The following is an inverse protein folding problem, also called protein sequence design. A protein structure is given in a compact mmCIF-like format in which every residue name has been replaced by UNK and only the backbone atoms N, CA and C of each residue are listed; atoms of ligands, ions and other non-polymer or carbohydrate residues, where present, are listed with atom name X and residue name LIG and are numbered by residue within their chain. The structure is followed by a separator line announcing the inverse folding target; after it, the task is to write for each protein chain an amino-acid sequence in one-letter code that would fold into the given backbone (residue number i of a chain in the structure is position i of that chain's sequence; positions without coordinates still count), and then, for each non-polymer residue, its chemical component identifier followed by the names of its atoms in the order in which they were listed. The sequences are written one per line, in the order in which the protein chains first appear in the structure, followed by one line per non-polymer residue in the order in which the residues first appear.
data_IF_589939139020
#
_entry.id   IF_589939139020
#
_cell.length_a   1.000
_cell.length_b   1.000
_cell.length_c   1.000
_cell.angle_alpha   90.00
_cell.angle_beta   90.00
_cell.angle_gamma   90.00
#
_symmetry.space_group_name_H-M   'P 1'
#
loop_
_entity.id
_entity.type
_entity.pdbx_description
1 polymer ?
#
# COMPACT_ATOMS: atom_id res chain seq x y z
N UNK A 1 6.79 8.67 1.33
CA UNK A 1 6.32 7.95 2.63
C UNK A 1 7.61 7.38 3.41
N UNK A 2 8.37 7.85 4.30
CA UNK A 2 10.03 7.35 5.00
C UNK A 2 9.19 5.91 5.62
N UNK A 3 9.79 5.19 6.15
CA UNK A 3 9.71 3.90 6.92
C UNK A 3 9.04 3.86 7.80
N UNK A 4 9.62 4.94 9.02
CA UNK A 4 9.11 5.71 10.18
C UNK A 4 7.88 6.33 9.96
N UNK A 5 6.81 7.15 8.77
CA UNK A 5 6.02 7.11 8.96
C UNK A 5 5.18 6.29 8.87
N UNK A 6 5.45 5.50 7.67
CA UNK A 6 3.86 4.59 7.68
C UNK A 6 4.35 3.65 8.72
N UNK A 7 5.20 3.19 9.35
CA UNK A 7 4.76 2.72 11.08
C UNK A 7 3.91 3.08 11.90
N UNK A 8 4.07 5.13 11.38
CA UNK A 8 3.24 5.80 12.30
C UNK A 8 1.89 5.88 11.85
N UNK A 9 1.67 5.79 10.86
CA UNK A 9 0.38 5.66 9.82
C UNK A 9 -0.56 4.93 10.52
N UNK A 10 0.19 3.57 10.15
CA UNK A 10 -0.38 2.33 10.79
C UNK A 10 -0.62 2.30 11.85
N UNK A 11 0.01 2.67 12.98
CA UNK A 11 -0.03 2.63 14.44
C UNK A 11 -0.89 3.83 14.78
N UNK A 12 -1.07 4.73 14.32
CA UNK A 12 -2.22 5.27 14.58
C UNK A 12 -3.80 5.06 14.20
N UNK A 13 -3.34 4.45 13.14
CA UNK A 13 -4.57 3.43 12.59
C UNK A 13 -5.07 2.43 13.38
N UNK A 14 -4.35 1.44 14.07
CA UNK A 14 -4.38 0.79 14.97
C UNK A 14 -5.02 1.40 16.20
N UNK A 15 -4.98 2.56 16.44
CA UNK A 15 -5.41 2.93 18.01
C UNK A 15 -4.55 3.02 18.88
N UNK A 16 -2.92 2.78 18.61
CA UNK A 16 -1.99 1.95 19.52
C UNK A 16 -1.50 3.62 20.14
N UNK A 17 -0.79 3.71 21.23
CA UNK A 17 -0.05 4.33 21.60
C UNK A 17 1.61 3.80 21.36
N UNK A 18 2.16 4.71 21.39
CA UNK A 18 3.86 4.20 21.22
C UNK A 18 4.48 3.34 22.20
N UNK A 19 3.90 3.32 23.49
CA UNK A 19 4.40 2.45 24.45
C UNK A 19 3.36 1.15 24.20
N UNK A 20 2.44 1.55 24.02
CA UNK A 20 1.71 0.02 23.74
C UNK A 20 2.16 -1.14 22.50
N UNK A 21 2.42 -0.43 21.33
CA UNK A 21 3.14 -0.83 20.63
C UNK A 21 4.83 -1.06 20.81
N UNK A 22 5.59 -0.41 21.71
CA UNK A 22 6.82 -0.86 22.07
C UNK A 22 6.73 -2.04 22.90
N UNK A 23 5.58 -2.18 23.90
CA UNK A 23 5.09 -3.40 24.74
C UNK A 23 5.01 -4.70 24.01
N UNK A 24 4.14 -4.47 23.24
CA UNK A 24 3.88 -5.32 21.87
C UNK A 24 4.87 -6.12 21.03
N UNK A 25 5.87 -5.41 20.95
CA UNK A 25 7.58 -5.88 20.23
C UNK A 25 8.44 -6.42 21.80
N UNK A 26 8.17 -6.55 22.87
CA UNK A 26 8.46 -6.78 23.92
C UNK A 26 9.94 -6.22 24.46
N UNK A 27 9.63 -4.93 24.24
CA UNK A 27 10.49 -3.64 24.76
C UNK A 27 10.63 -3.82 26.09
N UNK A 28 11.74 -3.26 26.91
CA UNK A 28 11.42 -2.89 28.19
C UNK A 28 10.73 -1.73 28.86
N UNK A 29 9.30 -1.98 29.64
CA UNK A 29 8.75 -0.96 29.80
C UNK A 29 9.53 0.15 29.85
N UNK A 30 10.11 0.69 30.57
CA UNK A 30 11.01 1.63 30.47
C UNK A 30 11.80 2.29 29.09
N UNK A 31 11.80 1.62 28.42
CA UNK A 31 12.59 1.93 26.80
C UNK A 31 11.36 1.74 25.65
N UNK A 32 10.22 0.88 25.78
CA UNK A 32 9.02 0.87 24.71
C UNK A 32 9.05 2.12 23.58
N UNK A 33 8.50 3.10 24.64
CA UNK A 33 7.75 4.23 23.56
C UNK A 33 9.19 5.35 23.01
N UNK A 34 10.04 5.29 24.00
CA UNK A 34 11.55 5.61 23.48
C UNK A 34 11.90 5.02 22.02
N UNK A 35 12.38 3.67 22.32
CA UNK A 35 12.41 3.03 20.58
C UNK A 35 11.26 3.29 19.60
N UNK A 36 9.79 3.38 19.84
CA UNK A 36 9.24 3.39 18.89
C UNK A 36 9.08 4.91 18.10
N UNK A 37 9.58 5.82 19.57
CA UNK A 37 9.53 7.11 18.93
C UNK A 37 10.62 7.40 17.79
N UNK A 38 11.57 6.96 18.62
CA UNK A 38 12.73 7.12 17.35
C UNK A 38 12.92 6.49 16.09
N UNK A 39 12.22 5.51 16.05
CA UNK A 39 11.84 4.70 14.33
C UNK A 39 10.97 5.41 14.09
N UNK A 40 9.89 6.10 14.40
CA UNK A 40 9.06 6.89 13.99
C UNK A 40 9.26 7.95 13.45
N UNK A 41 10.24 8.37 14.15
CA UNK A 41 11.09 9.56 13.27
C UNK A 41 12.16 9.49 12.57
N UNK A 42 12.56 8.23 12.27
CA UNK A 42 13.42 8.35 11.21
C UNK A 42 14.51 8.07 11.84
N UNK A 43 14.97 8.72 13.36
CA UNK A 43 16.04 9.32 13.82
C UNK A 43 17.22 7.56 14.70
N UNK A 44 16.47 6.34 14.10
CA UNK A 44 16.91 5.14 13.99
C UNK A 44 16.22 4.34 12.84
N UNK A 45 16.81 3.28 12.47
CA UNK A 45 15.95 2.61 11.62
C UNK A 45 16.44 1.07 12.40
N UNK A 46 14.67 0.29 12.91
CA UNK A 46 14.72 -0.62 13.09
C UNK A 46 15.72 -2.19 12.09
N UNK A 47 16.33 -2.69 12.66
CA UNK A 47 17.31 -3.88 12.21
C UNK A 47 16.32 -5.18 11.71
N UNK A 48 16.29 -5.86 10.81
CA UNK A 48 15.11 -7.00 10.70
C UNK A 48 13.99 -7.31 11.53
N UNK A 49 14.80 -7.68 12.44
CA UNK A 49 14.25 -8.58 13.49
C UNK A 49 13.35 -7.57 14.20
N UNK A 50 13.48 -6.85 14.50
CA UNK A 50 12.95 -5.87 15.10
C UNK A 50 11.58 -5.32 14.28
N UNK A 51 12.23 -5.07 13.30
CA UNK A 51 11.31 -4.76 11.82
C UNK A 51 9.58 -6.22 11.67
N UNK A 52 10.60 -6.98 11.81
CA UNK A 52 9.11 -8.24 12.19
C UNK A 52 8.85 -8.32 13.17
N UNK A 53 8.69 -8.18 14.65
CA UNK A 53 8.23 -7.63 15.85
C UNK A 53 7.56 -7.04 15.79
N UNK A 54 8.04 -5.07 15.43
CA UNK A 54 7.07 -4.31 14.98
C UNK A 54 5.63 -4.84 13.74
N UNK A 55 6.36 -5.84 12.82
CA UNK A 55 5.07 -6.20 11.93
C UNK A 55 4.39 -6.99 12.47
N UNK A 56 4.50 -8.03 13.56
CA UNK A 56 3.73 -8.66 14.39
C UNK A 56 2.81 -7.87 14.89
N UNK A 57 3.39 -7.21 15.82
CA UNK A 57 2.72 -6.08 16.70
C UNK A 57 1.62 -5.24 15.84
N UNK A 58 2.03 -4.61 14.48
CA UNK A 58 0.98 -3.76 14.04
C UNK A 58 0.00 -4.89 13.65
N UNK A 59 0.07 -6.04 13.30
CA UNK A 59 -0.75 -7.36 12.61
C UNK A 59 -0.82 -7.14 10.81
N UNK A 60 0.36 -6.69 10.49
CA UNK A 60 0.69 -6.55 9.34
C UNK A 60 1.57 -7.35 8.44
N UNK A 61 1.80 -7.26 7.06
CA UNK A 61 2.92 -7.24 6.32
C UNK A 61 4.16 -6.91 5.88
N UNK A 62 5.28 -7.74 7.08
CA UNK A 62 6.93 -7.09 7.12
C UNK A 62 6.85 -5.83 6.09
N UNK A 63 6.54 -6.47 4.80
CA UNK A 63 6.80 -6.05 3.37
C UNK A 63 5.99 -4.13 3.14
N UNK A 64 4.66 -4.02 4.04
CA UNK A 64 4.48 -2.58 4.12
C UNK A 64 5.35 -2.37 4.92
N UNK A 65 6.11 -2.01 6.08
CA UNK A 65 6.79 -1.26 7.01
C UNK A 65 8.09 -1.80 6.32
N UNK A 66 8.58 -2.71 5.01
CA UNK A 66 10.31 -2.28 5.40
C UNK A 66 10.69 -1.32 4.09
N UNK A 67 12.09 -1.02 4.23
CA UNK A 67 12.56 0.58 3.84
C UNK A 67 12.81 0.60 2.47
N UNK A 68 11.79 1.09 2.08
CA UNK A 68 11.46 1.65 0.43
C UNK A 68 11.53 3.36 0.94
N UNK A 69 12.19 4.22 -0.27
CA UNK A 69 11.47 5.75 -0.42
C UNK A 69 10.39 5.63 -1.67
N UNK A 70 9.59 6.39 -1.83
CA UNK A 70 9.00 6.38 -2.97
C UNK A 70 8.24 8.06 -2.85
N UNK A 71 8.82 9.06 -2.34
CA UNK A 71 8.23 10.28 -1.80
C UNK A 71 8.69 11.21 -2.64
N UNK A 72 9.86 10.68 -3.95
CA UNK A 72 9.78 11.76 -5.26
C UNK A 72 9.48 11.04 -6.16
N UNK A 73 9.10 12.31 -7.24
CA UNK A 73 8.64 11.87 -8.78
C UNK A 73 10.20 10.65 -9.34
N UNK A 74 11.18 11.15 -8.89
CA UNK A 74 12.48 10.84 -9.46
C UNK A 74 12.89 9.13 -8.64
N UNK A 75 12.05 8.39 -7.50
CA UNK A 75 11.97 7.39 -7.40
C UNK A 75 11.31 6.32 -7.81
N UNK A 76 9.64 6.66 -8.04
CA UNK A 76 8.68 6.32 -9.22
C UNK A 76 9.81 6.01 -10.75
N UNK A 77 9.72 7.16 -11.33
CA UNK A 77 10.30 6.90 -12.65
C UNK A 77 11.71 6.42 -12.64
N UNK A 78 12.38 6.10 -11.66
CA UNK A 78 13.80 4.91 -12.14
C UNK A 78 12.86 3.61 -11.83
N UNK A 79 11.87 3.47 -10.91
CA UNK A 79 11.58 1.78 -10.51
C UNK A 79 10.89 1.68 -12.07
N UNK A 80 10.09 2.71 -12.90
CA UNK A 80 9.41 2.42 -13.53
C UNK A 80 10.19 2.40 -15.35
N UNK A 81 11.56 3.33 -14.44
CA UNK A 81 12.47 2.89 -16.36
C UNK A 81 13.43 1.29 -15.75
N UNK A 82 13.51 0.66 -14.93
CA UNK A 82 14.44 -0.65 -14.48
C UNK A 82 12.89 -1.66 -14.80
N UNK A 83 11.58 -1.10 -14.57
CA UNK A 83 10.56 -1.82 -15.29
C UNK A 83 11.05 -2.30 -17.06
N UNK A 84 10.92 -0.79 -17.38
CA UNK A 84 10.33 -0.60 -18.72
C UNK A 84 11.85 -1.13 -19.65
N UNK A 85 13.13 -1.18 -19.05
CA UNK A 85 14.57 -1.99 -19.57
C UNK A 85 14.16 -3.28 -19.33
N UNK A 86 12.93 -3.94 -18.27
CA UNK A 86 13.24 -5.73 -18.20
C UNK A 86 12.15 -5.99 -19.37
N UNK A 87 11.60 -5.05 -19.83
CA UNK A 87 10.02 -5.29 -21.13
C UNK A 87 9.26 -5.45 -19.72
N UNK A 88 9.40 -5.24 -18.56
CA UNK A 88 7.47 -5.60 -18.05
C UNK A 88 6.88 -4.42 -18.01
N UNK A 89 7.00 -3.60 -18.50
CA UNK A 89 5.47 -2.87 -18.77
C UNK A 89 5.62 -2.20 -20.01
N UNK A 90 4.63 -1.34 -21.02
CA UNK A 90 4.00 -0.83 -21.66
C UNK A 90 3.37 0.21 -21.35
N UNK A 91 3.90 1.61 -22.20
CA UNK A 91 2.70 2.87 -22.13
C UNK A 91 1.73 3.06 -23.12
N UNK A 92 0.24 2.90 -23.37
CA UNK A 92 -0.60 3.85 -24.56
C UNK A 92 -1.23 4.96 -23.62
N UNK A 93 -1.40 5.97 -24.94
CA UNK A 93 -2.58 6.96 -24.11
C UNK A 93 -3.52 6.90 -23.80
N UNK A 94 -4.50 7.31 -23.04
CA UNK A 94 -5.90 7.07 -23.00
C UNK A 94 -6.80 8.11 -23.92
N UNK A 95 -7.48 7.51 -24.13
CA UNK A 95 -8.41 8.22 -25.54
C UNK A 95 -9.63 9.60 -24.70
N UNK A 96 -10.18 11.02 -24.94
CA UNK A 96 -11.04 10.94 -24.02
C UNK A 96 -12.20 10.87 -24.49
N UNK A 97 -12.99 10.65 -22.92
CA UNK A 97 -14.41 10.09 -23.28
C UNK A 97 -15.42 11.51 -22.77
N UNK A 98 -16.83 11.75 -23.22
CA UNK A 98 -17.76 12.19 -22.88
C UNK A 98 -19.09 11.78 -22.48
N UNK A 99 -19.40 11.54 -21.05
CA UNK A 99 -20.45 10.48 -20.67
C UNK A 99 -21.43 11.89 -20.42
N UNK A 100 -22.93 11.11 -20.38
CA UNK A 100 -23.42 12.31 -20.25
C UNK A 100 -24.08 12.30 -18.81
N UNK A 101 -23.98 11.34 -17.97
CA UNK A 101 -24.16 11.89 -16.76
C UNK A 101 -23.20 12.02 -15.75
N UNK A 102 -21.88 12.79 -16.19
CA UNK A 102 -20.88 13.15 -15.41
C UNK A 102 -20.06 12.49 -14.26
N UNK A 103 -20.02 10.78 -14.53
CA UNK A 103 -19.83 9.80 -13.81
C UNK A 103 -18.37 10.02 -14.11
N UNK A 104 -17.33 10.16 -13.03
CA UNK A 104 -15.96 10.04 -13.29
C UNK A 104 -15.43 8.33 -12.55
N UNK A 105 -15.26 7.71 -14.25
CA UNK A 105 -14.60 6.42 -14.48
C UNK A 105 -13.90 6.40 -15.31
N UNK A 106 -12.64 5.55 -14.44
CA UNK A 106 -11.29 5.54 -15.21
C UNK A 106 -11.59 4.43 -16.05
N UNK A 107 -11.71 4.14 -17.68
CA UNK A 107 -12.28 3.08 -18.13
C UNK A 107 -11.09 3.28 -19.46
N UNK A 108 -10.43 2.14 -20.67
CA UNK A 108 -9.36 2.94 -21.47
C UNK A 108 -9.78 4.21 -22.21
N UNK A 109 -10.29 5.31 -21.70
CA UNK A 109 -10.47 6.80 -21.82
C UNK A 109 -10.88 7.74 -20.80
N UNK A 110 -10.50 8.64 -20.87
CA UNK A 110 -10.71 9.74 -19.37
C UNK A 110 -11.65 10.58 -19.83
N UNK A 111 -12.30 11.65 -19.11
CA UNK A 111 -13.16 12.81 -19.29
C UNK A 111 -12.59 13.42 -19.11
N UNK A 112 -12.62 14.63 -20.00
CA UNK A 112 -11.97 16.27 -19.91
C UNK A 112 -13.07 17.15 -20.12
N UNK A 113 -13.13 17.53 -18.83
CA UNK A 113 -13.91 18.82 -19.10
C UNK A 113 -13.26 19.86 -18.49
N UNK A 114 -11.71 19.99 -17.31
CA UNK A 114 -11.06 20.62 -16.95
C UNK A 114 -9.50 20.45 -16.79
N UNK A 115 -9.05 19.05 -17.64
CA UNK A 115 -7.56 19.35 -16.96
C UNK A 115 -6.69 19.88 -17.03
N UNK A 116 -6.23 20.38 -16.03
CA UNK A 116 -4.72 21.24 -15.83
C UNK A 116 -3.43 20.94 -16.23
N UNK A 117 -3.68 19.54 -16.81
CA UNK A 117 -2.38 18.62 -17.27
C UNK A 117 -2.30 19.52 -18.86
N UNK A 118 -0.89 19.83 -19.32
CA UNK A 118 -0.41 19.55 -20.55
C UNK A 118 -0.48 18.62 -21.83
N UNK A 119 -0.96 17.47 -20.89
CA UNK A 119 -0.59 16.63 -21.89
C UNK A 119 -1.97 15.32 -20.89
N UNK A 120 -2.02 14.51 -21.94
CA UNK A 120 -3.43 13.45 -21.76
C UNK A 120 -2.63 12.21 -20.78
N UNK A 121 -3.39 11.98 -19.19
CA UNK A 121 -2.99 10.97 -19.00
C UNK A 121 -3.29 9.64 -19.84
N UNK A 122 -2.15 8.64 -19.01
CA UNK A 122 -1.37 7.50 -19.90
C UNK A 122 -1.62 6.49 -18.86
N UNK A 123 -2.09 5.33 -19.44
CA UNK A 123 -1.77 3.66 -18.76
C UNK A 123 -0.72 3.05 -19.00
N UNK A 124 -0.92 2.58 -17.97
CA UNK A 124 0.55 1.28 -17.74
C UNK A 124 0.02 -0.13 -17.67
N UNK A 125 0.72 -0.59 -19.04
CA UNK A 125 0.58 -2.25 -19.21
C UNK A 125 1.41 -2.98 -18.52
N UNK A 126 1.45 -3.99 -17.43
CA UNK A 126 2.24 -4.67 -16.58
C UNK A 126 1.91 -5.55 -17.31
N UNK A 127 3.54 -6.20 -17.56
CA UNK A 127 3.73 -7.51 -18.95
C UNK A 127 4.04 -8.52 -17.93
N UNK A 128 3.58 -7.96 -16.56
CA UNK A 128 3.92 -9.64 -15.17
C UNK A 128 3.04 -9.98 -14.64
N UNK A 129 2.18 -11.21 -15.18
CA UNK A 129 0.89 -12.07 -14.48
C UNK A 129 0.79 -11.82 -12.84
N UNK A 130 1.87 -11.89 -12.50
CA UNK A 130 1.66 -12.11 -10.85
C UNK A 130 1.45 -10.55 -10.24
N UNK A 131 1.43 -9.66 -10.93
CA UNK A 131 1.54 -8.28 -11.12
C UNK A 131 -0.22 -7.61 -10.78
N UNK A 132 -0.48 -7.89 -12.57
CA UNK A 132 -2.04 -8.10 -12.79
C UNK A 132 -2.83 -8.98 -12.21
N UNK A 133 -2.34 -10.57 -11.39
CA UNK A 133 -3.40 -10.98 -10.91
C UNK A 133 -3.76 -9.84 -9.69
N UNK A 134 -2.64 -9.42 -9.20
CA UNK A 134 -2.86 -8.60 -7.49
C UNK A 134 -3.49 -7.10 -8.64
N UNK A 135 -3.36 -6.71 -9.54
CA UNK A 135 -4.06 -5.69 -9.65
C UNK A 135 -5.78 -5.61 -10.12
N UNK A 136 -5.66 -6.75 -10.67
CA UNK A 136 -7.39 -7.42 -10.79
C UNK A 136 -8.13 -7.62 -9.25
N UNK A 137 -7.07 -7.88 -8.66
CA UNK A 137 -8.08 -8.33 -6.98
C UNK A 137 -7.76 -6.58 -6.63
N UNK A 138 -6.64 -5.71 -6.53
CA UNK A 138 -6.71 -4.37 -6.15
C UNK A 138 -8.27 -3.70 -6.80
N UNK A 139 -8.61 -3.37 -7.83
CA UNK A 139 -9.45 -2.99 -8.77
C UNK A 139 -10.99 -3.67 -7.98
N UNK A 140 -11.08 -4.91 -7.69
CA UNK A 140 -11.68 -5.11 -7.09
C UNK A 140 -12.26 -4.87 -5.71
N UNK A 141 -11.37 -4.80 -4.89
CA UNK A 141 -11.18 -4.37 -3.71
C UNK A 141 -11.79 -2.60 -3.32
N UNK A 142 -11.13 -1.96 -4.46
CA UNK A 142 -11.72 -0.57 -4.60
C UNK A 142 -12.97 -0.31 -5.06
N UNK A 143 -13.56 -0.98 -5.71
CA UNK A 143 -15.16 -1.78 -6.27
C UNK A 143 -15.75 -1.58 -4.82
N UNK A 144 -15.49 -2.64 -4.32
CA UNK A 144 -16.10 -3.20 -2.97
C UNK A 144 -15.95 -1.87 -2.44
N UNK A 145 -14.78 -1.26 -1.48
CA UNK A 145 -14.88 0.34 -0.82
C UNK A 145 -15.84 1.21 -1.27
N UNK A 146 -16.01 1.39 -2.70
CA UNK A 146 -16.66 2.44 -3.23
C UNK A 146 -18.52 2.59 -3.10
N UNK A 147 -18.20 0.88 -2.87
CA UNK A 147 -19.83 0.29 -3.24
C UNK A 147 -20.31 0.07 -1.66
N UNK A 148 -19.41 0.60 -0.77
CA UNK A 148 -19.30 0.29 0.95
C UNK A 148 -19.59 -1.12 1.37
N UNK A 149 -19.27 -2.44 0.56
CA UNK A 149 -19.08 -3.34 0.77
C UNK A 149 -18.06 -3.64 1.72
N UNK A 150 -16.95 -2.88 1.52
CA UNK A 150 -16.07 -3.06 2.50
C UNK A 150 -15.86 -1.64 3.35
N UNK A 151 -15.27 -1.55 4.31
CA UNK A 151 -14.62 -0.57 5.23
C UNK A 151 -13.38 -0.06 4.86
N UNK A 152 -13.29 1.00 4.98
CA UNK A 152 -11.83 1.53 5.04
C UNK A 152 -10.46 0.70 5.56
N UNK A 153 -11.32 0.73 6.89
CA UNK A 153 -10.28 -0.40 7.98
C UNK A 153 -10.10 -1.86 7.01
N UNK A 154 -11.25 -2.15 6.51
CA UNK A 154 -10.75 -3.49 6.41
C UNK A 154 -10.14 -3.50 4.58
N UNK A 155 -10.24 -2.73 4.00
CA UNK A 155 -9.23 -1.81 2.35
C UNK A 155 -8.14 -1.91 2.92
N UNK A 156 -7.72 -1.54 4.46
CA UNK A 156 -6.19 -0.97 4.37
C UNK A 156 -5.33 -2.42 4.94
N UNK A 157 -6.75 -3.17 5.87
CA UNK A 157 -6.04 -4.40 6.03
C UNK A 157 -5.22 -5.64 5.24
N UNK A 158 -6.49 -5.27 4.22
CA UNK A 158 -6.16 -6.13 2.81
C UNK A 158 -4.90 -5.96 2.10
N UNK A 159 -4.61 -4.77 2.35
CA UNK A 159 -3.38 -3.88 1.56
C UNK A 159 -2.01 -3.88 2.41
N UNK A 160 -2.50 -4.30 4.10
CA UNK A 160 -1.40 -4.27 4.46
C UNK A 160 -0.92 -5.46 4.82
N UNK A 161 -1.59 -6.21 4.29
CA UNK A 161 -0.96 -8.32 4.63
C UNK A 161 -0.76 -8.31 3.37
N UNK A 162 -0.43 -7.57 2.37
CA UNK A 162 -0.37 -8.40 1.16
C UNK A 162 1.14 -8.96 1.19
N UNK A 163 1.47 -10.58 0.95
CA UNK A 163 0.64 -11.01 0.19
C UNK A 163 -0.34 -12.04 0.82
N UNK A 164 -0.23 -12.36 1.99
CA UNK A 164 -0.94 -13.38 2.64
C UNK A 164 -2.66 -12.89 2.55
N UNK A 165 -3.05 -11.81 2.08
CA UNK A 165 -4.20 -11.17 2.64
C UNK A 165 -4.92 -11.56 0.88
N UNK A 166 -4.32 -12.02 0.03
CA UNK A 166 -4.58 -12.28 -1.54
C UNK A 166 -5.75 -13.90 -1.20
N UNK A 167 -6.74 -13.84 -2.25
CA UNK A 167 -7.64 -14.13 -2.27
C UNK A 167 -7.64 -16.03 -2.52
N UNK A 168 -6.38 -15.99 -3.72
CA UNK A 168 -5.44 -17.52 -3.53
C UNK A 168 -4.89 -17.97 -2.49
N UNK A 169 -4.49 -17.00 -1.23
CA UNK A 169 -4.22 -17.73 -0.18
C UNK A 169 -4.95 -18.46 0.79
N UNK A 170 -6.45 -18.14 0.46
CA UNK A 170 -7.22 -18.75 1.11
C UNK A 170 -7.36 -20.22 1.66
N UNK A 171 -7.16 -20.07 3.17
CA UNK A 171 -6.84 -21.55 3.59
C UNK A 171 -5.47 -22.11 3.93
N UNK A 172 -4.83 -21.26 3.47
CA UNK A 172 -3.23 -21.54 3.68
C UNK A 172 -3.36 -21.24 5.29
N UNK A 173 -2.36 -21.76 6.06
CA UNK A 173 -1.52 -21.29 7.81
C UNK A 173 -1.65 -19.77 7.44
N UNK A 174 -1.03 -19.64 6.36
CA UNK A 174 -0.69 -18.04 6.53
C UNK A 174 -1.33 -16.71 6.40
N UNK A 175 -2.45 -17.42 6.07
CA UNK A 175 -3.37 -16.63 5.34
C UNK A 175 -3.67 -15.35 6.42
N UNK A 176 -4.35 -14.11 6.00
CA UNK A 176 -4.56 -12.74 6.84
C UNK A 176 -5.62 -12.70 6.58
N UNK A 177 -6.87 -12.91 7.59
CA UNK A 177 -8.16 -12.59 7.56
C UNK A 177 -8.68 -11.58 7.58
N UNK A 178 -8.37 -10.50 6.79
CA UNK A 178 -8.10 -9.10 6.71
C UNK A 178 -9.65 -8.78 6.59
N UNK A 179 -10.54 -9.15 6.78
CA UNK A 179 -12.18 -8.31 6.79
C UNK A 179 -12.47 -8.54 9.01
N UNK A 180 -11.63 -9.56 9.16
CA UNK A 180 -11.62 -9.34 10.64
C UNK A 180 -10.43 -9.32 11.51
N UNK A 181 -9.70 -8.53 11.05
CA UNK A 181 -8.31 -8.31 11.60
C UNK A 181 -8.49 -7.00 12.60
#
# INVERSE_FOLDING_TARGET
MTQGERIKYIRNSRKMTQKQLGLLCGFSESTADVRIRQYESNAKTPKQDTLMLIAKALKVSYISIKNYDLGAAEDVLETLFWLDTQNGIDLFPLQPEYPKDNSWEYRGSYNEPESKHSRPPFGIVMQYGLVNDFLAEWSLRKTELREGSITSDQYNNWKWNWPNSCDDGMGKENYADWRNL
#
